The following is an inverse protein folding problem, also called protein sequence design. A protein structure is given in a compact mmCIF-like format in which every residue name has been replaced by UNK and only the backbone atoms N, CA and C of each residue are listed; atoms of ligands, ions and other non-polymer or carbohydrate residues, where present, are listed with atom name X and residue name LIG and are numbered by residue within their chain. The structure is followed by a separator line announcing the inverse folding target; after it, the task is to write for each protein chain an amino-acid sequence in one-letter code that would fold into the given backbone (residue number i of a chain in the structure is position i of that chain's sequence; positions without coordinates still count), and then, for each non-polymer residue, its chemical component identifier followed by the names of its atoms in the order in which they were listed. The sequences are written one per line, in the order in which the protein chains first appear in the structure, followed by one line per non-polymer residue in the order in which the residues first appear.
data_IF_713213982102
#
_entry.id   IF_713213982102
#
_cell.length_a   1.000
_cell.length_b   1.000
_cell.length_c   1.000
_cell.angle_alpha   90.00
_cell.angle_beta   90.00
_cell.angle_gamma   90.00
#
_symmetry.space_group_name_H-M   'P 1'
#
loop_
_entity.id
_entity.type
_entity.pdbx_description
1 polymer ?
#
# COMPACT_ATOMS: atom_id res chain seq x y z
N UNK A 1 31.63 -24.64 -16.76
CA UNK A 1 30.53 -24.61 -16.21
C UNK A 1 29.30 -24.81 -16.25
N UNK A 2 28.97 -25.52 -16.87
CA UNK A 2 27.43 -26.21 -17.76
C UNK A 2 26.96 -26.99 -17.11
N UNK A 3 28.12 -28.29 -16.46
CA UNK A 3 27.42 -29.93 -15.87
C UNK A 3 27.19 -29.79 -14.35
N UNK A 4 28.00 -28.48 -14.05
CA UNK A 4 27.29 -28.23 -12.54
C UNK A 4 26.01 -27.69 -12.76
N UNK A 5 25.58 -27.14 -13.34
CA UNK A 5 24.36 -26.16 -13.04
C UNK A 5 23.08 -27.35 -13.72
N UNK A 6 23.15 -28.55 -14.22
CA UNK A 6 22.38 -29.36 -14.43
C UNK A 6 22.25 -30.66 -13.50
N UNK A 7 23.41 -30.83 -12.78
CA UNK A 7 23.30 -31.49 -11.67
C UNK A 7 22.53 -30.68 -10.74
N UNK A 8 22.34 -29.48 -10.43
CA UNK A 8 21.53 -28.61 -9.88
C UNK A 8 19.84 -28.87 -10.22
N UNK A 9 19.57 -29.12 -11.34
CA UNK A 9 18.37 -29.17 -11.70
C UNK A 9 17.69 -30.33 -11.34
N UNK A 10 18.72 -31.55 -11.54
CA UNK A 10 17.96 -32.83 -11.80
C UNK A 10 17.72 -33.38 -10.03
N UNK A 11 18.46 -32.49 -9.13
CA UNK A 11 18.29 -32.61 -7.46
C UNK A 11 17.36 -31.83 -6.97
N UNK A 12 17.09 -30.50 -7.73
CA UNK A 12 15.78 -29.99 -7.31
C UNK A 12 14.61 -30.87 -8.30
N UNK A 13 14.53 -31.29 -9.36
CA UNK A 13 13.26 -31.83 -9.68
C UNK A 13 13.36 -33.33 -8.65
N UNK A 14 13.80 -33.70 -8.34
CA UNK A 14 14.06 -35.27 -7.35
C UNK A 14 13.24 -34.83 -6.56
N UNK A 15 13.23 -33.87 -5.53
CA UNK A 15 12.64 -33.24 -4.15
C UNK A 15 11.12 -33.25 -4.66
N UNK A 16 10.78 -32.76 -5.48
CA UNK A 16 8.81 -32.53 -6.07
C UNK A 16 8.26 -33.99 -6.18
N UNK A 17 9.34 -35.16 -6.00
CA UNK A 17 8.24 -36.51 -6.55
C UNK A 17 7.90 -37.08 -5.58
N UNK A 18 8.62 -36.81 -3.88
CA UNK A 18 8.55 -37.81 -2.84
C UNK A 18 6.66 -37.29 -2.56
N UNK A 19 6.45 -35.42 -2.50
CA UNK A 19 5.47 -35.20 -2.11
C UNK A 19 4.00 -35.68 -2.33
N UNK A 20 3.65 -36.55 -3.48
CA UNK A 20 2.71 -36.75 -4.37
C UNK A 20 2.19 -37.76 -3.91
N UNK A 21 2.97 -39.00 -2.89
CA UNK A 21 2.88 -40.10 -2.63
C UNK A 21 2.00 -40.06 -1.15
N UNK A 22 1.99 -39.35 -0.32
CA UNK A 22 1.83 -39.55 1.03
C UNK A 22 0.25 -38.63 1.06
N UNK A 23 -0.07 -37.22 -0.08
CA UNK A 23 -1.34 -37.06 0.03
C UNK A 23 -2.70 -37.86 -0.38
N UNK A 24 -1.62 -39.17 -1.46
CA UNK A 24 -3.09 -39.87 -1.47
C UNK A 24 -3.55 -41.05 -0.37
N UNK A 25 -2.74 -41.37 0.61
CA UNK A 25 -3.28 -42.28 2.04
C UNK A 25 -3.81 -40.83 2.61
N UNK A 26 -4.03 -39.84 2.70
CA UNK A 26 -4.66 -39.13 3.84
C UNK A 26 -5.65 -38.76 2.73
N UNK A 27 -5.51 -38.34 1.30
CA UNK A 27 -7.35 -38.00 1.16
C UNK A 27 -7.80 -39.16 1.44
N UNK A 28 -7.73 -40.75 1.01
CA UNK A 28 -8.60 -41.71 1.25
C UNK A 28 -8.83 -42.00 2.78
N UNK A 29 -7.82 -41.72 3.51
CA UNK A 29 -8.34 -41.60 5.30
C UNK A 29 -9.45 -40.19 5.85
N UNK A 30 -9.31 -39.50 5.09
CA UNK A 30 -10.33 -38.37 4.53
C UNK A 30 -12.02 -38.87 4.26
N UNK A 31 -11.85 -38.84 3.19
CA UNK A 31 -13.30 -40.22 2.48
C UNK A 31 -13.69 -40.83 3.72
N UNK A 32 -12.91 -41.58 4.29
CA UNK A 32 -13.01 -42.81 5.18
C UNK A 32 -13.72 -42.09 5.98
N UNK A 33 -13.56 -40.91 6.72
CA UNK A 33 -14.05 -40.33 8.11
C UNK A 33 -15.51 -39.66 7.59
N UNK A 34 -15.32 -39.14 6.15
CA UNK A 34 -16.47 -39.21 5.71
C UNK A 34 -17.77 -39.91 5.99
N UNK A 35 -17.45 -41.02 5.25
CA UNK A 35 -18.52 -41.91 5.27
C UNK A 35 -18.30 -42.77 6.65
N UNK A 36 -17.86 -42.86 7.74
CA UNK A 36 -18.35 -42.92 9.19
C UNK A 36 -19.26 -42.32 9.64
N UNK A 37 -18.51 -40.47 9.46
CA UNK A 37 -19.71 -39.12 9.51
C UNK A 37 -20.86 -39.66 9.19
N UNK A 38 -21.56 -40.35 7.87
CA UNK A 38 -22.29 -39.90 7.45
C UNK A 38 -23.38 -41.73 7.86
N UNK A 39 -22.42 -42.46 8.06
CA UNK A 39 -22.66 -43.72 8.87
C UNK A 39 -23.56 -43.66 10.34
N UNK A 40 -22.92 -42.01 10.92
CA UNK A 40 -23.71 -41.98 12.39
C UNK A 40 -22.48 -41.84 13.40
N UNK A 41 -21.25 -42.60 12.67
CA UNK A 41 -19.87 -43.13 13.87
C UNK A 41 -19.09 -42.25 14.23
N UNK A 42 -19.63 -41.09 15.09
CA UNK A 42 -18.94 -40.08 14.92
C UNK A 42 -18.02 -39.76 15.56
N UNK A 43 -17.41 -41.24 16.66
CA UNK A 43 -16.69 -41.01 18.08
C UNK A 43 -14.96 -41.18 17.93
N UNK A 44 -15.51 -42.68 16.36
CA UNK A 44 -13.98 -42.55 15.61
C UNK A 44 -13.46 -41.79 14.87
N UNK A 45 -13.85 -40.88 14.16
CA UNK A 45 -13.78 -39.84 13.51
C UNK A 45 -12.36 -39.05 13.91
N UNK A 46 -12.08 -38.53 15.05
CA UNK A 46 -11.05 -37.93 15.88
C UNK A 46 -9.33 -39.21 15.74
N UNK A 47 -9.86 -40.14 16.07
CA UNK A 47 -8.50 -41.24 16.28
C UNK A 47 -8.11 -41.51 14.62
N UNK A 48 -8.96 -41.52 13.45
CA UNK A 48 -8.79 -42.00 12.31
C UNK A 48 -8.29 -41.02 11.35
N UNK A 49 -8.56 -39.35 11.46
CA UNK A 49 -8.15 -38.27 11.28
C UNK A 49 -6.50 -37.98 12.05
N UNK A 50 -6.16 -38.42 13.32
CA UNK A 50 -5.20 -37.70 13.79
C UNK A 50 -3.66 -38.09 13.20
N UNK A 51 -3.68 -39.04 12.67
CA UNK A 51 -2.41 -39.30 12.01
C UNK A 51 -2.03 -38.59 11.42
N UNK A 52 -2.91 -38.52 10.11
CA UNK A 52 -2.17 -37.40 8.73
C UNK A 52 -2.74 -35.85 9.57
N UNK A 53 -2.96 -35.70 10.51
CA UNK A 53 -3.15 -34.17 10.60
C UNK A 53 -1.34 -34.05 11.52
N UNK A 54 -1.19 -34.75 12.54
CA UNK A 54 0.24 -34.89 13.41
C UNK A 54 1.43 -35.02 12.67
N UNK A 55 1.01 -35.46 11.48
CA UNK A 55 2.34 -35.28 10.10
C UNK A 55 2.10 -34.49 9.03
N UNK A 56 0.88 -33.39 9.31
CA UNK A 56 1.10 -32.16 8.36
C UNK A 56 1.09 -32.70 7.05
N UNK A 57 0.63 -33.92 6.62
CA UNK A 57 0.29 -34.70 5.55
C UNK A 57 -0.96 -34.50 4.91
N UNK A 58 -1.71 -33.33 5.30
CA UNK A 58 -2.95 -32.82 4.22
C UNK A 58 -2.37 -31.50 3.92
N UNK A 59 -2.86 -31.43 2.33
CA UNK A 59 -3.11 -30.26 1.66
C UNK A 59 -4.25 -29.21 2.39
N UNK A 60 -3.48 -28.08 1.60
CA UNK A 60 -4.52 -26.85 2.88
C UNK A 60 -6.10 -27.28 2.95
N UNK A 61 -6.32 -27.19 1.08
CA UNK A 61 -7.46 -27.89 1.14
C UNK A 61 -8.07 -28.84 1.88
N UNK A 62 -7.33 -30.07 2.03
CA UNK A 62 -7.83 -31.35 2.91
C UNK A 62 -7.61 -30.82 4.16
N UNK A 63 -6.61 -29.82 4.60
CA UNK A 63 -7.13 -29.59 6.34
C UNK A 63 -8.29 -28.69 6.44
N UNK A 64 -8.85 -27.86 5.71
CA UNK A 64 -10.53 -26.65 5.74
C UNK A 64 -11.14 -28.17 5.80
N UNK A 65 -11.53 -29.13 4.68
CA UNK A 65 -12.37 -30.37 4.83
C UNK A 65 -12.38 -31.04 6.20
N UNK A 66 -10.68 -31.40 6.98
CA UNK A 66 -11.08 -32.56 7.87
C UNK A 66 -11.06 -31.73 9.33
N UNK A 67 -11.10 -30.38 9.37
CA UNK A 67 -11.18 -29.76 10.30
C UNK A 67 -12.90 -29.05 10.24
N UNK A 68 -13.29 -29.23 9.57
CA UNK A 68 -14.68 -28.95 9.28
C UNK A 68 -15.40 -30.26 9.62
N UNK A 69 -14.82 -31.45 9.26
CA UNK A 69 -15.73 -32.84 9.46
C UNK A 69 -15.37 -32.80 10.83
N UNK A 70 -13.97 -32.69 11.63
CA UNK A 70 -14.03 -32.65 13.46
C UNK A 70 -14.94 -32.14 13.96
N UNK A 71 -15.01 -30.64 13.59
CA UNK A 71 -16.36 -29.38 13.97
C UNK A 71 -17.49 -30.32 14.58
N UNK A 72 -17.68 -30.50 13.52
CA UNK A 72 -19.22 -30.97 12.95
C UNK A 72 -19.22 -32.33 14.12
N UNK A 73 -18.40 -33.41 13.91
CA UNK A 73 -18.32 -34.19 14.53
C UNK A 73 -18.44 -34.25 15.91
N UNK A 74 -17.53 -32.80 16.28
CA UNK A 74 -17.65 -33.11 18.35
C UNK A 74 -18.59 -32.29 18.37
N UNK A 75 -19.53 -31.23 17.66
CA UNK A 75 -20.52 -30.68 17.80
C UNK A 75 -21.90 -31.62 18.61
N UNK A 76 -21.72 -32.84 17.27
CA UNK A 76 -22.48 -33.52 17.74
C UNK A 76 -22.75 -34.49 18.91
N UNK A 77 -21.33 -34.64 19.54
CA UNK A 77 -21.36 -35.95 20.40
C UNK A 77 -21.19 -34.43 21.90
N UNK A 78 -21.27 -33.14 21.38
CA UNK A 78 -21.31 -32.47 22.52
C UNK A 78 -20.18 -31.99 23.34
N UNK A 79 -19.26 -31.88 22.83
CA UNK A 79 -18.02 -31.46 23.04
C UNK A 79 -17.60 -30.01 22.57
N UNK A 80 -18.13 -28.84 23.22
CA UNK A 80 -17.63 -27.70 22.79
C UNK A 80 -16.36 -26.67 22.54
N UNK A 81 -15.69 -27.84 23.07
CA UNK A 81 -14.39 -27.49 23.30
C UNK A 81 -13.20 -28.26 22.56
N UNK A 82 -13.80 -28.87 21.99
CA UNK A 82 -12.97 -29.49 20.59
C UNK A 82 -13.20 -29.09 19.50
N UNK A 83 -15.18 -28.47 19.70
CA UNK A 83 -15.32 -28.36 17.96
C UNK A 83 -14.66 -26.66 18.20
N UNK A 84 -14.68 -26.27 19.16
CA UNK A 84 -14.01 -24.76 19.05
C UNK A 84 -12.70 -24.65 18.46
N UNK A 85 -12.11 -25.76 19.29
CA UNK A 85 -10.33 -25.49 18.96
C UNK A 85 -10.54 -26.08 17.28
N UNK A 86 -10.78 -26.92 17.54
CA UNK A 86 -11.24 -27.58 15.45
C UNK A 86 -12.01 -26.58 14.05
N UNK A 87 -12.41 -25.79 15.22
CA UNK A 87 -13.08 -24.36 14.03
C UNK A 87 -12.01 -23.62 13.82
N UNK A 88 -11.65 -23.14 14.66
CA UNK A 88 -9.79 -22.70 14.87
C UNK A 88 -8.92 -23.03 14.63
N UNK A 89 -8.47 -24.15 14.18
CA UNK A 89 -7.53 -24.73 13.37
C UNK A 89 -7.94 -24.88 11.90
N UNK A 90 -9.34 -25.17 11.65
CA UNK A 90 -9.85 -24.76 10.43
C UNK A 90 -9.40 -23.11 9.68
N UNK A 91 -10.05 -22.38 10.80
CA UNK A 91 -9.27 -20.66 10.42
C UNK A 91 -7.74 -20.54 10.41
N UNK A 92 -6.73 -20.99 11.01
CA UNK A 92 -6.13 -21.28 10.83
C UNK A 92 -5.48 -21.76 9.48
N UNK A 93 -5.59 -22.55 8.46
CA UNK A 93 -5.67 -23.47 7.49
C UNK A 93 -6.17 -22.57 6.39
N UNK A 94 -7.15 -22.04 6.47
CA UNK A 94 -7.85 -20.68 5.56
C UNK A 94 -8.73 -19.88 6.33
N UNK A 95 -7.66 -18.52 6.62
CA UNK A 95 -8.30 -18.02 7.26
C UNK A 95 -9.45 -16.94 6.74
N UNK A 96 -10.00 -17.26 5.16
CA UNK A 96 -11.21 -16.39 4.71
C UNK A 96 -12.40 -17.34 4.62
N UNK A 97 -12.16 -18.38 5.50
CA UNK A 97 -13.54 -19.15 4.95
C UNK A 97 -14.70 -18.93 6.06
N UNK A 98 -16.03 -18.64 5.33
CA UNK A 98 -16.98 -18.25 6.13
C UNK A 98 -18.02 -18.92 5.82
N UNK A 99 -18.52 -19.30 7.34
CA UNK A 99 -19.79 -20.69 7.19
C UNK A 99 -20.88 -20.21 6.85
N UNK A 100 -21.65 -20.58 5.75
CA UNK A 100 -22.94 -20.02 5.34
C UNK A 100 -23.89 -21.02 5.57
N UNK A 101 -24.98 -20.87 6.00
CA UNK A 101 -26.36 -21.60 6.08
C UNK A 101 -26.69 -22.13 4.70
N UNK A 102 -25.97 -21.85 3.56
CA UNK A 102 -26.33 -23.04 2.32
C UNK A 102 -25.59 -23.67 2.29
N UNK A 103 -24.24 -23.79 2.74
CA UNK A 103 -23.15 -25.13 2.67
C UNK A 103 -22.65 -25.81 4.24
N UNK A 104 -23.01 -25.45 4.53
CA UNK A 104 -22.39 -25.65 6.67
C UNK A 104 -23.59 -26.20 7.22
N UNK A 105 -23.41 -26.98 8.15
CA UNK A 105 -24.86 -26.96 8.92
C UNK A 105 -25.07 -25.94 10.48
N UNK A 106 -26.41 -26.22 10.93
CA UNK A 106 -26.64 -24.15 11.28
C UNK A 106 -26.23 -23.91 12.53
N UNK A 107 -25.80 -25.06 13.45
CA UNK A 107 -24.48 -24.92 13.99
C UNK A 107 -23.00 -24.96 14.10
N UNK A 108 -22.33 -25.49 13.22
CA UNK A 108 -20.60 -24.91 12.96
C UNK A 108 -21.40 -23.16 12.21
N UNK A 109 -22.41 -22.90 11.35
CA UNK A 109 -23.07 -21.40 11.07
C UNK A 109 -22.77 -20.49 12.63
N UNK A 110 -23.62 -20.93 13.65
CA UNK A 110 -23.82 -20.36 14.85
C UNK A 110 -22.38 -20.63 15.81
N UNK A 111 -21.44 -21.35 15.77
CA UNK A 111 -20.23 -21.29 16.00
C UNK A 111 -19.46 -20.57 15.39
N UNK A 112 -19.22 -20.28 13.81
CA UNK A 112 -18.40 -19.27 13.30
C UNK A 112 -18.71 -18.04 14.16
N UNK A 113 -19.95 -17.43 14.32
CA UNK A 113 -20.53 -16.39 15.05
C UNK A 113 -19.25 -15.78 16.11
N UNK A 114 -18.55 -17.19 16.83
CA UNK A 114 -17.91 -16.82 17.78
C UNK A 114 -16.28 -16.46 17.76
N UNK A 115 -16.05 -16.32 16.41
CA UNK A 115 -14.33 -16.15 15.92
C UNK A 115 -14.43 -14.86 14.87
N UNK A 116 -13.24 -15.06 14.57
CA UNK A 116 -12.85 -13.54 13.52
C UNK A 116 -11.50 -14.07 12.87
N UNK A 117 -11.06 -14.55 11.75
CA UNK A 117 -10.16 -14.31 11.00
C UNK A 117 -9.66 -12.85 10.47
N UNK A 118 -10.36 -11.67 10.73
CA UNK A 118 -9.85 -10.30 9.96
C UNK A 118 -8.23 -10.21 10.54
N UNK A 119 -7.29 -10.57 9.88
CA UNK A 119 -6.02 -9.65 9.79
C UNK A 119 -6.29 -8.33 10.76
N UNK A 120 -5.29 -7.76 11.73
CA UNK A 120 -5.33 -6.40 12.34
C UNK A 120 -4.39 -5.93 11.56
N UNK A 121 -3.20 -6.46 11.60
CA UNK A 121 -2.11 -5.72 10.32
C UNK A 121 -2.00 -6.16 9.35
N UNK A 122 -1.75 -5.09 7.90
CA UNK A 122 -1.40 -6.16 6.50
C UNK A 122 -0.18 -4.95 6.14
N UNK A 123 0.86 -5.62 6.24
CA UNK A 123 2.08 -4.90 5.63
C UNK A 123 1.90 -5.10 4.18
N UNK A 124 2.29 -4.04 3.37
CA UNK A 124 2.74 -4.29 1.94
C UNK A 124 3.54 -3.43 1.26
N UNK A 125 4.05 -3.55 0.50
CA UNK A 125 5.34 -3.25 -0.57
C UNK A 125 4.32 -3.01 -1.21
N UNK A 126 5.24 -1.44 -2.48
CA UNK A 126 4.80 -0.88 -3.60
C UNK A 126 6.09 -0.67 -4.34
N UNK A 127 5.95 -0.72 -5.60
CA UNK A 127 7.08 -0.01 -6.62
C UNK A 127 5.74 0.99 -7.82
N UNK A 128 6.28 1.61 -8.24
CA UNK A 128 5.27 2.23 -9.11
C UNK A 128 6.21 3.42 -10.05
N UNK A 129 5.75 3.86 -11.57
CA UNK A 129 5.63 5.37 -12.24
C UNK A 129 4.85 6.59 -11.33
N UNK A 130 5.53 7.99 -11.84
CA UNK A 130 5.03 8.80 -11.19
C UNK A 130 5.13 9.86 -12.34
N UNK A 131 4.02 11.14 -11.97
CA UNK A 131 4.35 11.79 -13.27
C UNK A 131 3.62 13.54 -12.10
N UNK A 132 4.65 14.64 -12.35
CA UNK A 132 4.61 15.51 -11.92
C UNK A 132 3.76 16.48 -12.40
N UNK A 133 2.42 17.07 -11.79
CA UNK A 133 1.75 18.50 -12.62
C UNK A 133 1.96 19.33 -11.88
N UNK A 134 2.82 20.31 -12.64
CA UNK A 134 3.19 22.21 -12.36
C UNK A 134 1.81 22.99 -12.42
N UNK A 135 1.62 23.20 -11.12
CA UNK A 135 0.10 24.67 -11.04
C UNK A 135 0.76 25.74 -10.70
N UNK A 136 1.01 26.41 -11.30
CA UNK A 136 1.18 28.11 -11.40
C UNK A 136 0.20 28.62 -10.44
N UNK A 137 0.81 29.40 -9.29
CA UNK A 137 -0.43 30.62 -8.30
C UNK A 137 -0.20 31.64 -9.31
N UNK A 138 1.36 31.88 -9.18
CA UNK A 138 1.95 33.38 -9.39
C UNK A 138 3.00 33.07 -10.35
N UNK A 139 3.22 34.06 -11.50
CA UNK A 139 4.31 33.56 -12.69
C UNK A 139 5.07 35.24 -12.54
N UNK A 140 6.54 35.48 -12.67
CA UNK A 140 6.43 36.81 -12.79
C UNK A 140 7.53 36.20 -13.84
N UNK A 141 6.87 37.04 -14.55
CA UNK A 141 7.74 37.47 -16.38
C UNK A 141 8.65 38.13 -16.26
N UNK A 142 9.92 37.58 -16.77
CA UNK A 142 11.12 39.01 -17.18
C UNK A 142 10.63 39.49 -18.33
N UNK A 143 9.71 39.19 -19.66
CA UNK A 143 9.72 38.93 -20.58
C UNK A 143 8.53 40.10 -20.91
N UNK A 144 8.97 41.56 -21.74
CA UNK A 144 7.83 42.73 -22.40
C UNK A 144 6.28 41.95 -22.76
N UNK A 145 6.25 40.65 -23.72
CA UNK A 145 4.97 40.45 -24.14
C UNK A 145 4.76 39.17 -23.83
N UNK A 146 2.95 39.07 -23.40
CA UNK A 146 2.49 37.79 -22.65
C UNK A 146 3.38 36.59 -23.67
N UNK A 147 4.40 35.64 -22.97
CA UNK A 147 4.59 34.38 -23.25
C UNK A 147 4.09 33.44 -22.22
N UNK A 148 3.34 32.32 -23.21
CA UNK A 148 2.86 31.49 -22.53
C UNK A 148 4.02 30.32 -21.63
N UNK A 149 4.10 29.96 -20.20
CA UNK A 149 5.08 28.33 -19.79
C UNK A 149 4.27 27.33 -20.41
N UNK A 150 4.54 26.42 -21.13
CA UNK A 150 4.50 25.61 -21.43
C UNK A 150 5.32 24.53 -20.49
N UNK A 151 4.76 23.58 -19.77
CA UNK A 151 4.77 22.76 -18.94
C UNK A 151 4.69 21.35 -19.34
N UNK A 152 5.93 20.88 -19.39
CA UNK A 152 6.18 19.47 -19.92
C UNK A 152 6.81 18.74 -18.64
N UNK A 153 5.52 17.34 -18.87
CA UNK A 153 5.26 16.15 -17.55
C UNK A 153 6.60 15.72 -18.21
N UNK A 154 7.42 15.14 -16.98
CA UNK A 154 8.56 14.46 -16.99
C UNK A 154 8.59 12.88 -16.07
N UNK A 155 8.44 11.96 -16.53
CA UNK A 155 8.43 10.28 -15.86
C UNK A 155 9.30 10.91 -14.45
N UNK A 156 8.54 9.83 -13.67
CA UNK A 156 9.23 9.58 -11.96
C UNK A 156 9.00 8.43 -11.88
N UNK A 157 9.85 7.76 -10.69
CA UNK A 157 9.69 6.51 -9.90
C UNK A 157 9.59 6.75 -8.84
N UNK A 158 8.65 5.79 -7.48
CA UNK A 158 8.47 5.54 -6.17
C UNK A 158 8.37 4.31 -6.41
N UNK A 159 9.27 4.02 -4.85
CA UNK A 159 9.19 3.07 -3.95
C UNK A 159 8.96 2.84 -2.66
N UNK A 160 8.15 2.17 -1.74
CA UNK A 160 8.14 2.00 -1.06
C UNK A 160 7.16 1.03 0.00
N UNK A 161 6.27 1.34 0.85
CA UNK A 161 5.80 0.30 1.48
C UNK A 161 5.09 0.89 3.01
N UNK A 162 4.02 0.08 3.14
CA UNK A 162 2.91 0.59 4.15
C UNK A 162 2.56 -0.41 4.81
N UNK A 163 1.37 -0.24 6.00
CA UNK A 163 0.71 -0.98 7.07
C UNK A 163 -0.63 -0.34 6.60
N UNK A 164 -1.67 -1.56 6.59
CA UNK A 164 -3.09 -1.33 7.03
C UNK A 164 -3.59 -1.65 8.15
N UNK A 165 -3.42 -0.89 9.01
CA UNK A 165 -4.55 -1.11 10.04
C UNK A 165 -6.14 -1.32 9.98
N UNK A 166 -6.51 -2.71 10.05
CA UNK A 166 -8.05 -3.06 9.83
C UNK A 166 -9.25 -2.53 10.61
N UNK A 167 -9.84 -1.77 10.28
CA UNK A 167 -10.63 -1.61 11.32
C UNK A 167 -11.63 -2.57 11.51
N UNK A 168 -12.55 -2.61 10.39
CA UNK A 168 -13.49 -3.97 10.11
C UNK A 168 -12.91 -4.50 8.69
N UNK A 169 -13.66 -5.18 8.46
CA UNK A 169 -13.63 -6.00 7.24
C UNK A 169 -13.23 -5.51 5.87
N UNK A 170 -13.90 -4.29 5.80
CA UNK A 170 -13.92 -3.65 4.66
C UNK A 170 -13.48 -2.17 4.80
N UNK A 171 -13.43 -1.84 6.06
CA UNK A 171 -12.55 -0.18 6.68
C UNK A 171 -11.54 -0.55 7.10
N UNK A 172 -10.03 0.46 6.44
CA UNK A 172 -8.60 0.10 7.39
C UNK A 172 -8.19 1.28 7.38
N UNK A 173 -7.32 1.60 7.82
CA UNK A 173 -6.29 2.77 7.86
C UNK A 173 -5.26 2.42 7.95
N UNK A 174 -4.56 3.09 6.72
CA UNK A 174 -3.38 2.93 6.30
C UNK A 174 -2.67 3.97 6.44
N UNK A 175 -1.02 3.38 6.16
CA UNK A 175 0.32 4.73 6.49
C UNK A 175 0.87 4.11 5.49
N UNK A 176 1.81 4.67 4.66
CA UNK A 176 2.80 4.01 3.62
C UNK A 176 4.18 5.31 3.99
N UNK A 177 5.10 4.93 3.79
CA UNK A 177 6.69 5.61 3.33
C UNK A 177 6.96 5.09 2.10
N UNK A 178 7.01 6.21 1.18
CA UNK A 178 7.39 6.14 0.00
C UNK A 178 8.49 7.36 -0.37
N UNK A 179 9.46 6.81 -1.11
CA UNK A 179 10.61 7.45 -1.56
C UNK A 179 10.68 7.75 -3.10
N UNK A 180 10.21 8.97 -3.33
CA UNK A 180 9.54 8.98 -5.05
C UNK A 180 10.51 10.10 -5.26
N UNK A 181 11.21 9.89 -6.39
CA UNK A 181 11.74 10.76 -7.61
C UNK A 181 10.59 11.50 -8.21
N UNK A 182 10.64 12.96 -8.78
CA UNK A 182 9.69 13.58 -9.12
C UNK A 182 10.28 14.38 -10.16
N UNK A 183 9.73 14.91 -11.29
CA UNK A 183 11.02 15.34 -12.26
C UNK A 183 9.43 16.12 -13.24
N UNK A 184 9.78 17.69 -13.57
CA UNK A 184 9.35 18.98 -14.59
C UNK A 184 10.09 19.74 -15.37
N UNK A 185 9.69 19.93 -16.35
CA UNK A 185 10.85 20.69 -17.44
C UNK A 185 9.67 22.08 -17.80
N UNK A 186 9.84 22.87 -17.75
CA UNK A 186 8.90 24.50 -18.02
C UNK A 186 10.00 24.33 -19.25
N UNK A 187 9.37 25.43 -20.02
CA UNK A 187 10.00 26.17 -20.95
C UNK A 187 9.18 27.49 -21.39
N UNK A 188 9.81 28.67 -20.81
CA UNK A 188 9.14 29.93 -20.99
C UNK A 188 10.01 30.88 -22.19
N UNK A 189 9.65 31.83 -22.89
CA UNK A 189 10.51 32.86 -23.38
C UNK A 189 10.81 34.03 -22.24
N UNK A 190 11.99 34.08 -22.36
CA UNK A 190 12.95 35.41 -21.61
C UNK A 190 13.41 36.61 -22.53
N UNK A 191 13.63 37.71 -21.88
CA UNK A 191 14.05 38.83 -22.36
C UNK A 191 13.13 38.95 -23.65
N UNK A 192 13.82 39.68 -24.56
CA UNK A 192 12.68 39.74 -25.85
C UNK A 192 13.03 38.13 -27.14
N UNK A 193 13.97 37.73 -27.03
CA UNK A 193 14.24 36.55 -28.24
C UNK A 193 15.22 35.52 -27.71
N UNK A 194 14.74 34.69 -26.20
CA UNK A 194 15.14 33.61 -25.54
C UNK A 194 14.56 33.14 -24.94
N UNK A 195 14.48 31.77 -25.18
CA UNK A 195 14.26 30.25 -24.66
C UNK A 195 14.53 30.28 -23.23
N UNK A 196 14.19 29.97 -21.89
CA UNK A 196 14.45 29.60 -21.07
C UNK A 196 13.92 27.70 -21.11
N UNK A 197 14.61 26.71 -21.02
CA UNK A 197 14.77 25.49 -20.27
C UNK A 197 14.96 25.26 -18.82
N UNK A 198 14.18 24.79 -18.07
CA UNK A 198 14.05 24.79 -16.60
C UNK A 198 13.58 23.20 -16.33
N UNK A 199 14.84 22.32 -16.12
CA UNK A 199 14.46 21.19 -16.11
C UNK A 199 15.06 20.63 -14.36
N UNK A 200 13.85 20.52 -13.49
CA UNK A 200 13.96 20.31 -12.18
C UNK A 200 13.65 18.67 -11.86
N UNK A 201 14.72 17.96 -10.93
CA UNK A 201 14.70 16.63 -10.32
C UNK A 201 14.53 17.08 -9.05
N UNK A 202 13.48 16.25 -8.62
CA UNK A 202 12.91 16.52 -6.55
C UNK A 202 13.14 14.80 -5.84
N UNK A 203 13.68 14.70 -5.60
CA UNK A 203 13.44 13.73 -4.69
C UNK A 203 13.10 13.68 -3.23
N UNK A 204 11.50 12.83 -2.88
CA UNK A 204 10.79 13.34 -1.70
C UNK A 204 10.54 11.97 -0.91
N UNK A 205 10.46 12.30 0.27
CA UNK A 205 9.49 11.08 0.98
C UNK A 205 8.30 11.41 1.99
N UNK A 206 7.20 10.60 1.22
CA UNK A 206 5.82 10.96 0.72
C UNK A 206 5.77 10.04 2.45
N UNK A 207 4.95 10.38 2.89
CA UNK A 207 3.70 9.82 4.35
C UNK A 207 2.88 9.83 4.21
N UNK A 208 1.95 9.16 3.29
CA UNK A 208 0.01 9.65 3.13
C UNK A 208 -0.10 8.68 4.33
N UNK A 209 -1.35 8.78 4.78
CA UNK A 209 -1.80 8.53 6.11
C UNK A 209 -3.79 8.75 5.33
N UNK A 210 -4.12 7.44 5.11
CA UNK A 210 -5.34 7.60 4.69
C UNK A 210 -6.32 6.06 4.95
N UNK A 211 -7.70 6.40 4.83
CA UNK A 211 -8.70 5.45 4.83
C UNK A 211 -9.02 4.88 3.51
N UNK A 212 -8.98 3.60 4.00
CA UNK A 212 -9.14 2.37 2.24
C UNK A 212 -10.28 2.13 2.86
N UNK A 213 -11.56 1.39 1.90
CA UNK A 213 -11.99 0.72 1.63
C UNK A 213 -12.35 -0.37 0.95
N UNK A 214 -11.93 -1.62 0.91
CA UNK A 214 -11.72 -3.07 -0.06
C UNK A 214 -13.07 -4.00 0.29
N UNK A 215 -13.49 -4.18 -0.66
CA UNK A 215 -14.57 -5.34 -1.17
C UNK A 215 -13.68 -6.72 -1.11
N UNK A 216 -14.39 -7.49 0.15
CA UNK A 216 -13.63 -8.66 0.54
C UNK A 216 -13.93 -10.13 -0.19
N UNK A 217 -14.90 -10.16 -1.31
CA UNK A 217 -15.45 -11.13 -1.69
C UNK A 217 -15.26 -11.06 -2.96
N UNK A 218 -14.47 -12.29 -3.53
CA UNK A 218 -13.62 -13.43 -5.10
C UNK A 218 -12.95 -12.62 -4.83
N UNK A 219 -11.86 -13.30 -6.08
CA UNK A 219 -10.72 -13.22 -6.36
C UNK A 219 -9.91 -11.63 -6.97
N UNK A 220 -10.91 -10.92 -6.98
CA UNK A 220 -10.61 -9.42 -7.40
C UNK A 220 -11.62 -8.74 -7.16
N UNK A 221 -10.54 -7.69 -5.95
CA UNK A 221 -11.38 -6.89 -4.79
C UNK A 221 -11.02 -5.26 -5.19
N UNK A 222 -12.15 -4.61 -5.78
CA UNK A 222 -11.71 -3.07 -5.77
C UNK A 222 -11.49 -2.57 -4.47
N UNK A 223 -10.33 -1.83 -4.09
CA UNK A 223 -10.66 -0.62 -3.55
C UNK A 223 -10.32 0.58 -3.93
N UNK A 224 -10.70 1.71 -2.69
CA UNK A 224 -10.99 3.26 -2.87
C UNK A 224 -10.45 3.71 -1.68
N UNK A 225 -9.21 4.76 -1.48
CA UNK A 225 -9.32 5.63 -0.82
C UNK A 225 -9.14 7.15 -0.43
N UNK A 226 -9.22 7.47 0.44
CA UNK A 226 -9.05 9.15 0.47
C UNK A 226 -8.49 9.76 1.67
N UNK A 227 -7.17 10.53 1.68
CA UNK A 227 -6.72 10.74 3.00
C UNK A 227 -5.57 11.74 2.76
N UNK A 228 -4.59 12.04 3.84
CA UNK A 228 -3.59 13.06 3.58
C UNK A 228 -2.26 12.68 3.72
N UNK A 229 -1.56 13.57 2.49
CA UNK A 229 -0.27 13.05 2.70
C UNK A 229 0.74 14.10 2.99
N UNK A 230 1.08 14.36 4.22
CA UNK A 230 2.38 14.97 4.75
C UNK A 230 4.00 14.33 3.54
N UNK A 231 4.54 15.63 2.91
CA UNK A 231 5.51 15.17 1.66
C UNK A 231 7.20 16.05 2.13
N UNK A 232 8.17 15.30 2.66
CA UNK A 232 9.47 15.92 2.71
C UNK A 232 10.52 16.22 1.68
N UNK A 233 11.03 16.95 1.05
CA UNK A 233 11.74 17.55 0.22
C UNK A 233 13.08 17.01 0.57
N UNK A 234 13.74 16.12 0.16
CA UNK A 234 14.84 15.40 0.69
C UNK A 234 16.17 16.51 -0.12
N UNK A 235 15.94 16.25 -1.50
CA UNK A 235 16.87 17.03 -2.78
C UNK A 235 16.08 17.89 -3.23
N UNK A 236 16.80 18.73 -4.09
CA UNK A 236 16.32 19.04 -5.47
C UNK A 236 17.57 19.83 -6.44
N UNK A 237 17.40 19.57 -7.57
CA UNK A 237 18.29 20.14 -8.62
C UNK A 237 17.97 20.70 -9.64
N UNK A 238 18.43 21.79 -10.46
CA UNK A 238 17.79 22.18 -11.15
C UNK A 238 18.75 22.19 -12.43
N UNK A 239 18.32 21.38 -13.58
CA UNK A 239 19.29 22.06 -14.69
C UNK A 239 18.69 23.34 -15.82
N UNK A 240 19.48 24.54 -15.97
CA UNK A 240 18.92 25.40 -17.04
C UNK A 240 19.78 25.88 -18.29
N UNK A 241 19.10 25.47 -19.16
CA UNK A 241 19.17 25.90 -20.49
C UNK A 241 18.65 26.85 -21.00
N UNK A 242 19.16 28.24 -21.62
CA UNK A 242 19.29 29.64 -22.09
C UNK A 242 19.42 29.40 -23.77
N UNK A 243 18.20 29.74 -24.90
CA UNK A 243 18.57 29.94 -25.92
C UNK A 243 18.60 31.32 -26.36
N UNK A 244 19.40 31.96 -26.65
CA UNK A 244 19.02 33.46 -27.51
C UNK A 244 19.35 33.23 -28.98
N UNK A 245 18.44 33.53 -29.65
CA UNK A 245 18.13 33.71 -31.26
C UNK A 245 18.17 34.86 -31.27
N UNK A 246 19.67 34.81 -32.31
CA UNK A 246 19.66 36.81 -32.71
C UNK A 246 19.64 36.63 -34.29
N UNK A 247 17.89 37.41 -34.32
CA UNK A 247 17.59 37.42 -36.35
C UNK A 247 18.04 38.28 -36.96
N UNK A 248 19.35 39.16 -36.47
CA UNK A 248 20.07 39.88 -37.28
C UNK A 248 21.67 39.28 -37.81
N UNK A 249 21.81 38.16 -37.07
CA UNK A 249 22.98 37.69 -37.11
C UNK A 249 22.92 36.20 -37.80
N UNK A 250 21.38 35.38 -37.97
CA UNK A 250 21.23 34.42 -37.95
C UNK A 250 21.66 33.35 -37.37
N UNK A 251 22.10 33.68 -36.01
CA UNK A 251 22.82 33.16 -35.07
C UNK A 251 22.40 32.39 -33.57
N UNK A 252 22.16 31.25 -33.21
CA UNK A 252 22.43 31.10 -32.20
C UNK A 252 22.81 30.93 -30.72
N UNK A 253 22.38 31.55 -29.25
CA UNK A 253 24.12 31.35 -28.32
C UNK A 253 23.04 30.73 -27.67
N UNK A 254 23.56 29.15 -27.31
CA UNK A 254 22.94 28.42 -26.07
C UNK A 254 24.14 28.37 -24.52
N UNK A 255 23.65 28.66 -23.82
CA UNK A 255 24.11 28.86 -22.46
C UNK A 255 23.77 27.53 -21.53
N UNK A 256 24.13 26.93 -21.07
CA UNK A 256 24.10 26.04 -20.32
C UNK A 256 25.03 26.07 -19.13
N UNK A 257 24.83 25.39 -17.92
CA UNK A 257 25.04 25.70 -16.48
C UNK A 257 25.46 24.59 -15.78
N UNK A 258 25.99 24.31 -15.06
CA UNK A 258 25.98 23.26 -13.91
C UNK A 258 24.68 22.99 -13.49
N UNK A 259 24.16 21.51 -13.32
CA UNK A 259 22.86 21.29 -11.95
C UNK A 259 23.03 22.31 -10.84
N UNK A 260 22.51 23.13 -10.64
CA UNK A 260 21.88 24.00 -9.66
C UNK A 260 21.20 23.59 -8.65
N UNK A 261 21.91 23.67 -7.38
CA UNK A 261 20.25 22.91 -5.78
C UNK A 261 19.42 24.23 -6.27
N UNK A 262 18.21 23.20 -6.15
CA UNK A 262 17.38 24.16 -5.81
C UNK A 262 16.82 23.85 -4.12
N UNK A 263 16.72 22.90 -3.82
CA UNK A 263 16.65 22.67 -2.06
C UNK A 263 16.58 23.95 -1.46
N UNK A 264 17.39 24.95 -1.23
CA UNK A 264 16.55 26.09 -0.54
C UNK A 264 15.95 27.37 -0.79
N UNK A 265 15.68 26.89 -2.10
CA UNK A 265 14.50 27.64 -3.23
C UNK A 265 12.70 27.15 -2.58
N UNK A 266 12.81 25.28 -1.87
CA UNK A 266 11.84 25.31 -1.71
C UNK A 266 11.24 25.04 -0.66
N UNK A 267 9.59 25.13 -0.23
CA UNK A 267 9.52 24.51 1.00
C UNK A 267 9.89 22.94 1.58
N UNK A 268 10.51 22.71 2.15
CA UNK A 268 10.73 21.55 2.43
C UNK A 268 9.81 20.31 2.98
N UNK A 269 8.41 21.04 3.72
CA UNK A 269 7.28 20.21 4.06
C UNK A 269 6.30 20.50 3.09
N UNK A 270 5.68 19.86 2.53
CA UNK A 270 4.88 19.98 1.34
C UNK A 270 3.44 19.02 2.08
N UNK A 271 2.38 19.72 1.58
CA UNK A 271 0.69 18.61 2.35
C UNK A 271 0.48 18.64 0.76
N UNK A 272 -0.52 17.34 1.25
CA UNK A 272 -0.94 17.11 -0.36
C UNK A 272 -2.31 16.02 0.37
N UNK A 273 -3.32 16.24 -0.17
CA UNK A 273 -4.64 15.47 -0.08
C UNK A 273 -4.65 14.41 -1.11
N UNK A 274 -4.51 13.02 -0.67
CA UNK A 274 -4.57 11.90 -1.40
C UNK A 274 -5.97 11.31 -1.66
N UNK A 275 -6.18 10.74 -3.23
CA UNK A 275 -7.12 9.90 -3.52
C UNK A 275 -6.99 8.89 -4.09
N UNK A 276 -7.20 7.98 -4.71
CA UNK A 276 -6.85 6.68 -5.62
C UNK A 276 -7.61 5.77 -5.23
N UNK A 277 -7.48 4.54 -6.34
CA UNK A 277 -8.12 2.97 -6.28
C UNK A 277 -7.30 2.48 -6.84
N UNK A 278 -7.60 0.76 -6.83
CA UNK A 278 -7.22 0.35 -7.69
C UNK A 278 -7.89 -1.25 -7.72
N UNK A 279 -7.44 -2.17 -7.94
CA UNK A 279 -7.28 -3.47 -7.48
C UNK A 279 -6.54 -4.56 -7.10
N UNK A 280 -7.18 -5.79 -6.19
CA UNK A 280 -5.95 -6.39 -5.28
C UNK A 280 -6.32 -7.56 -6.22
N UNK A 281 -5.62 -8.47 -6.39
CA UNK A 281 -5.41 -10.29 -7.03
C UNK A 281 -5.25 -11.22 -5.70
N UNK A 282 -6.12 -12.00 -5.51
CA UNK A 282 -5.56 -12.74 -4.38
C UNK A 282 -5.15 -14.22 -5.21
N UNK A 283 -3.83 -14.43 -4.44
CA UNK A 283 -2.50 -15.38 -4.29
C UNK A 283 -2.23 -16.39 -3.76
N UNK A 284 -3.49 -17.39 -3.38
CA UNK A 284 -3.25 -18.30 -2.30
C UNK A 284 -3.73 -17.20 -0.84
N UNK A 285 -3.08 -16.97 0.23
CA UNK A 285 -3.48 -16.05 1.05
C UNK A 285 -2.44 -14.73 1.05
N UNK A 286 -2.16 -14.86 -0.15
CA UNK A 286 -1.30 -13.20 -0.07
C UNK A 286 -2.27 -12.37 -1.53
N UNK A 287 -1.84 -10.88 -1.60
CA UNK A 287 -2.78 -10.22 -2.80
C UNK A 287 -1.48 -10.08 -3.76
N UNK A 288 -1.62 -9.59 -4.70
CA UNK A 288 -1.09 -8.35 -5.51
C UNK A 288 -1.84 -7.36 -5.90
N UNK A 289 -1.40 -6.41 -5.79
CA UNK A 289 -2.71 -4.74 -6.43
C UNK A 289 -1.55 -4.14 -7.39
N UNK A 290 -3.13 -3.33 -7.82
CA UNK A 290 -2.44 -2.85 -9.41
C UNK A 290 -3.09 -1.09 -8.50
N UNK A 291 -2.82 -0.09 -8.04
CA UNK A 291 -3.40 1.23 -7.98
C UNK A 291 -2.56 2.12 -9.07
N UNK A 292 -4.20 2.90 -9.20
CA UNK A 292 -4.16 4.88 -9.30
C UNK A 292 -4.28 5.82 -8.32
N UNK A 293 -3.23 6.69 -8.18
CA UNK A 293 -3.12 7.77 -7.03
C UNK A 293 -2.48 8.98 -7.57
N UNK A 294 -3.72 9.96 -7.09
CA UNK A 294 -3.38 11.58 -7.09
C UNK A 294 -3.20 11.98 -6.06
N UNK A 295 -2.50 12.99 -5.90
CA UNK A 295 -2.01 13.86 -5.09
C UNK A 295 -2.15 15.35 -5.30
N UNK A 296 -3.43 15.92 -4.90
CA UNK A 296 -3.43 17.21 -4.61
C UNK A 296 -2.66 18.03 -3.89
N UNK A 297 -1.50 18.91 -4.24
CA UNK A 297 -0.54 19.80 -3.32
C UNK A 297 -1.60 21.12 -2.93
N UNK A 298 -1.62 21.16 -1.53
CA UNK A 298 -2.17 22.28 -0.66
C UNK A 298 -1.30 23.32 -1.15
N UNK A 299 -0.11 23.47 -0.59
CA UNK A 299 0.94 24.17 -0.34
C UNK A 299 1.71 25.10 -1.26
N UNK A 300 2.30 26.29 -1.36
CA UNK A 300 3.02 26.06 -2.57
C UNK A 300 4.60 25.71 -2.51
N UNK A 301 5.16 25.29 -3.32
CA UNK A 301 6.56 24.82 -3.40
C UNK A 301 8.13 25.57 -3.06
N UNK A 302 7.53 26.75 -4.26
CA UNK A 302 8.58 28.00 -4.02
C UNK A 302 8.22 28.39 -2.70
N UNK A 303 9.83 29.17 -1.99
CA UNK A 303 10.01 29.80 -0.84
C UNK A 303 9.50 31.17 -1.77
N UNK A 304 9.26 32.32 -0.69
CA UNK A 304 8.99 33.40 -1.26
C UNK A 304 10.30 34.35 -2.24
N UNK A 305 9.54 34.36 -3.45
CA UNK A 305 10.88 34.70 -4.16
C UNK A 305 11.42 36.70 -4.27
N UNK A 306 9.93 37.00 -3.18
CA UNK A 306 10.74 38.47 -3.39
C UNK A 306 11.70 38.58 -1.72
N UNK A 307 12.08 37.40 -0.91
CA UNK A 307 13.32 37.98 -0.65
C UNK A 307 14.91 37.93 -1.22
N UNK A 308 14.59 38.99 -1.71
CA UNK A 308 16.10 38.99 -1.95
C UNK A 308 16.96 38.87 -0.69
N UNK A 309 17.85 38.10 -0.66
CA UNK A 309 18.82 37.09 0.13
C UNK A 309 19.60 38.99 0.45
N UNK A 310 19.40 39.58 1.83
CA UNK A 310 20.27 40.25 1.75
C UNK A 310 21.67 40.34 1.56
N UNK A 311 22.04 40.76 0.89
CA UNK A 311 23.76 40.37 0.50
C UNK A 311 24.66 40.56 1.88
N UNK A 312 24.63 39.94 2.67
CA UNK A 312 25.53 39.67 3.13
C UNK A 312 26.64 38.46 2.34
N UNK A 313 27.86 39.85 1.79
CA UNK A 313 28.84 38.86 1.19
C UNK A 313 29.35 37.92 1.40
N UNK A 314 28.99 37.17 2.34
CA UNK A 314 29.22 35.91 2.46
C UNK A 314 28.72 34.64 1.75
N UNK A 315 28.96 34.14 0.30
CA UNK A 315 28.37 33.06 0.09
C UNK A 315 29.59 31.90 -0.11
N UNK A 316 30.04 31.25 1.50
CA UNK A 316 30.76 30.57 1.71
C UNK A 316 31.08 29.16 0.91
N UNK A 317 29.50 29.12 0.32
CA UNK A 317 29.94 27.22 -0.28
C UNK A 317 29.48 27.60 -2.17
N UNK A 318 29.56 28.65 -2.68
CA UNK A 318 29.19 29.10 -3.95
C UNK A 318 27.95 28.40 -4.56
N UNK A 319 27.14 28.74 -3.48
CA UNK A 319 25.72 28.41 -4.12
C UNK A 319 25.09 29.63 -5.01
N UNK A 320 24.45 29.49 -5.92
CA UNK A 320 24.03 30.65 -6.63
C UNK A 320 22.51 30.95 -6.10
N UNK A 321 22.63 32.47 -6.14
CA UNK A 321 21.90 33.49 -6.21
C UNK A 321 20.42 33.60 -6.67
N UNK A 322 19.29 33.70 -5.95
CA UNK A 322 18.43 34.63 -6.64
C UNK A 322 18.40 35.92 -7.91
N UNK A 323 19.34 36.43 -7.87
CA UNK A 323 20.24 37.42 -8.16
C UNK A 323 20.99 36.93 -9.29
N UNK A 324 21.88 35.49 -9.28
CA UNK A 324 22.51 35.10 -10.00
C UNK A 324 21.52 34.39 -11.29
N UNK A 325 20.92 34.02 -10.83
CA UNK A 325 20.07 33.22 -11.79
C UNK A 325 19.25 34.05 -12.75
N UNK A 326 18.52 35.09 -11.98
CA UNK A 326 17.70 36.33 -12.54
C UNK A 326 18.72 36.96 -13.85
N UNK A 327 19.87 37.18 -13.49
CA UNK A 327 20.60 37.84 -14.26
C UNK A 327 21.29 37.15 -15.24
N UNK A 328 22.09 36.06 -15.00
CA UNK A 328 22.42 35.11 -16.09
C UNK A 328 21.48 34.30 -16.71
N UNK A 329 20.22 34.03 -16.47
CA UNK A 329 19.08 33.23 -17.29
C UNK A 329 17.94 34.17 -17.36
N UNK A 330 17.88 35.28 -16.91
CA UNK A 330 16.32 35.94 -16.84
C UNK A 330 15.47 34.91 -15.86
N UNK A 331 15.98 34.02 -14.97
CA UNK A 331 14.82 33.11 -14.04
C UNK A 331 14.27 33.72 -12.82
N UNK A 332 12.91 33.37 -12.69
CA UNK A 332 12.50 34.58 -11.57
C UNK A 332 11.56 33.38 -11.34
N UNK A 333 11.97 31.94 -9.89
CA UNK A 333 11.28 30.98 -9.47
C UNK A 333 9.48 32.09 -9.27
N UNK A 334 8.55 31.27 -10.45
CA UNK A 334 7.49 31.40 -9.68
C UNK A 334 6.49 30.30 -8.66
N UNK A 335 5.50 31.34 -8.10
CA UNK A 335 4.65 30.14 -7.00
C UNK A 335 3.84 29.49 -7.71
N UNK A 336 4.35 28.15 -7.09
CA UNK A 336 3.34 27.20 -7.55
C UNK A 336 3.41 26.50 -6.96
N UNK A 337 2.21 25.04 -7.39
CA UNK A 337 1.85 23.75 -6.33
C UNK A 337 2.03 22.78 -7.58
N UNK A 338 2.61 21.94 -6.62
CA UNK A 338 2.60 20.76 -7.66
C UNK A 338 1.83 19.43 -7.12
N UNK A 339 0.94 18.63 -8.05
CA UNK A 339 0.09 17.84 -7.99
C UNK A 339 1.15 16.57 -8.40
N UNK A 340 0.88 15.54 -7.85
CA UNK A 340 1.49 14.10 -8.33
C UNK A 340 0.36 12.86 -8.80
N UNK A 341 0.48 12.44 -10.28
CA UNK A 341 -0.29 11.07 -10.42
C UNK A 341 0.36 10.41 -10.87
N UNK A 342 0.25 9.37 -9.48
CA UNK A 342 1.55 7.57 -9.75
C UNK A 342 0.40 6.46 -9.96
N UNK A 343 0.87 5.88 -10.59
CA UNK A 343 0.80 4.01 -10.92
C UNK A 343 1.02 3.16 -10.46
N UNK A 344 0.85 2.50 -9.13
CA UNK A 344 2.13 1.28 -8.83
C UNK A 344 1.77 0.01 -8.71
N UNK A 345 2.01 -1.03 -8.29
CA UNK A 345 2.16 -2.37 -7.98
C UNK A 345 2.73 -2.60 -7.28
N UNK A 346 2.33 -3.67 -6.33
CA UNK A 346 2.42 -3.96 -4.93
C UNK A 346 2.43 -5.51 -4.51
N UNK A 347 2.48 -5.88 -3.57
CA UNK A 347 2.31 -7.05 -2.95
C UNK A 347 2.06 -6.93 -1.61
N UNK A 348 0.86 -7.46 -0.93
CA UNK A 348 0.20 -7.47 0.09
C UNK A 348 0.10 -8.86 1.19
N UNK A 349 0.91 -8.91 2.18
CA UNK A 349 0.69 -10.01 2.68
C UNK A 349 -0.20 -10.05 4.27
N UNK A 350 -1.50 -10.25 4.66
CA UNK A 350 -2.56 -10.11 5.44
C UNK A 350 -1.34 -10.73 6.53
N UNK A 351 -1.79 -10.42 8.28
CA UNK A 351 -1.07 -11.20 8.77
C UNK A 351 -2.40 -11.23 9.75
N UNK A 352 -3.00 -12.89 9.15
CA UNK A 352 -4.17 -13.11 10.19
C UNK A 352 -3.37 -14.04 11.20
N UNK A 353 -4.59 -14.26 12.01
CA UNK A 353 -4.47 -14.53 13.48
C UNK A 353 -5.91 -14.50 13.90
N UNK A 354 -6.82 -15.60 13.53
CA UNK A 354 -8.22 -16.27 13.81
C UNK A 354 -8.13 -16.39 15.53
N UNK A 355 -8.62 -15.68 15.72
CA UNK A 355 -9.24 -15.95 17.36
C UNK A 355 -10.48 -15.68 18.00
N UNK A 356 -11.19 -16.39 19.02
CA UNK A 356 -12.78 -15.91 19.72
C UNK A 356 -12.43 -14.95 20.06
N UNK A 357 -13.95 -14.53 19.35
CA UNK A 357 -13.92 -12.62 20.01
C UNK A 357 -14.61 -12.80 21.12
N UNK A 358 -13.58 -12.00 22.00
CA UNK A 358 -13.80 -11.59 23.58
C UNK A 358 -14.97 -10.95 23.90
N UNK A 359 -16.65 -10.80 24.52
CA UNK A 359 -17.37 -10.42 24.49
C UNK A 359 -17.12 -8.99 25.29
N UNK A 360 -16.84 -8.07 24.95
CA UNK A 360 -17.04 -6.45 25.32
C UNK A 360 -17.28 -6.64 26.77
N UNK A 361 -15.72 -6.04 27.84
CA UNK A 361 -16.66 -6.14 29.59
C UNK A 361 -18.05 -5.63 29.80
N UNK A 362 -18.39 -3.97 28.92
CA UNK A 362 -19.11 -3.31 28.90
C UNK A 362 -20.52 -3.86 29.30
N UNK A 363 -21.03 -4.87 29.15
CA UNK A 363 -22.12 -5.40 29.53
C UNK A 363 -21.97 -5.74 30.80
N UNK A 364 -21.25 -5.93 31.65
CA UNK A 364 -21.03 -6.53 33.23
C UNK A 364 -21.29 -5.03 34.12
N UNK A 365 -20.66 -3.77 33.71
CA UNK A 365 -20.75 -2.82 34.45
C UNK A 365 -22.00 -2.14 34.20
N UNK A 366 -22.75 -1.93 33.13
CA UNK A 366 -24.27 -1.64 32.78
C UNK A 366 -25.40 -2.22 33.64
N UNK A 367 -24.90 -3.87 33.87
CA UNK A 367 -26.20 -4.47 34.74
C UNK A 367 -25.60 -4.44 36.32
N UNK A 368 -24.72 -4.06 36.56
CA UNK A 368 -24.22 -3.85 37.88
C UNK A 368 -24.93 -2.41 38.33
N UNK A 369 -24.52 -1.48 37.56
CA UNK A 369 -25.18 -0.16 37.96
C UNK A 369 -26.62 -0.16 38.05
N UNK A 370 -27.33 -0.70 37.03
CA UNK A 370 -28.98 -0.97 37.10
C UNK A 370 -29.07 -1.48 38.52
N UNK A 371 -28.65 -2.47 39.01
CA UNK A 371 -28.60 -3.44 40.32
C UNK A 371 -28.53 -2.61 41.29
N UNK A 372 -27.54 -1.80 41.02
CA UNK A 372 -27.38 -0.84 42.29
C UNK A 372 -28.55 -0.21 42.44
N UNK A 373 -28.92 1.06 41.67
CA UNK A 373 -29.88 2.00 41.07
C UNK A 373 -31.17 0.91 41.86
N UNK A 374 -31.81 0.30 41.42
CA UNK A 374 -32.73 -0.61 41.44
C UNK A 374 -32.68 -0.87 43.14
N UNK A 375 -31.45 -0.52 44.10
CA UNK A 375 -31.13 -1.52 45.14
C UNK A 375 -30.98 -0.32 46.21
N UNK A 376 -31.01 0.96 45.42
CA UNK A 376 -31.04 2.33 46.46
C UNK A 376 -32.57 2.78 46.38
N UNK A 377 -33.54 2.63 45.38
CA UNK A 377 -34.96 2.97 45.04
C UNK A 377 -36.07 2.13 46.09
N UNK A 378 -35.41 0.82 46.58
CA UNK A 378 -36.05 -0.07 47.16
C UNK A 378 -35.53 0.24 48.88
N UNK A 379 -35.25 0.98 49.58
CA UNK A 379 -34.72 1.87 50.61
C UNK A 379 -35.51 2.71 50.77
#
# INVERSE_FOLDING_TARGET
MHLKKLVTAFFLIGYFINASAQTNECEQTLNQAAEEFNAGHFYGIPSLLKPCIEKNAFSSEQQVRAYLLLCQAYLIIDDPIAAEDSYLRLLKADPEYIATDEKDPIDVVFLSKKFTSTPVFTPHIRLGGNTSLFRTIYDINTYSLPGKVNHILKPGFQVGGGVDLNINDNISLCADVILSYKAYKNVRPVFTTGVLTVTEKQFWLDVPIYLKNTDHKGLIRPFGYIGFAPSYLLNSKASLELVISSPSRNSQTITTGPDVSFTHFRHRLNRSVVIGGGVRYKIGKDFVFADLRYMVGLSSLSTNPYKLDPGDGQNPQGKKTVSDLATLYGYVDPIFRMDNLSLSIGYVRPLYDPRKIKKARGVKSVSRKIRKESKHDAK
#
